data_IF_000073415159
#
_entry.id   IF_000073415159
#
_cell.length_a   1.000
_cell.length_b   1.000
_cell.length_c   1.000
_cell.angle_alpha   90.00
_cell.angle_beta   90.00
_cell.angle_gamma   90.00
#
_symmetry.space_group_name_H-M   'P 1'
#
loop_
_entity.id
_entity.type
_entity.pdbx_description
1 polymer ?
#
# COMPACT_ATOMS: atom_id res chain seq x y z
N UNK A 1 15.33 -6.09 -3.65
CA UNK A 1 14.63 -6.55 -4.41
C UNK A 1 14.10 -5.73 -6.15
N UNK A 2 14.50 -6.51 -6.97
CA UNK A 2 14.12 -5.73 -8.70
C UNK A 2 12.31 -5.76 -8.36
N UNK A 3 12.33 -4.48 -9.89
CA UNK A 3 10.86 -4.23 -9.93
C UNK A 3 10.41 -5.00 -10.36
N UNK A 4 10.72 -5.91 -11.58
CA UNK A 4 10.07 -6.99 -12.06
C UNK A 4 9.44 -8.01 -10.69
N UNK A 5 10.85 -8.44 -9.83
CA UNK A 5 10.08 -9.47 -9.17
C UNK A 5 8.92 -9.35 -8.11
N UNK A 6 9.27 -7.58 -7.79
CA UNK A 6 7.88 -7.29 -6.80
C UNK A 6 6.64 -7.11 -7.35
N UNK A 7 6.76 -6.77 -9.51
CA UNK A 7 5.56 -6.66 -9.96
C UNK A 7 4.61 -8.08 -10.42
N UNK A 8 5.71 -9.26 -10.69
CA UNK A 8 5.30 -10.30 -10.48
C UNK A 8 4.54 -10.70 -9.19
N UNK A 9 5.02 -10.41 -7.77
CA UNK A 9 4.27 -10.59 -6.92
C UNK A 9 2.80 -10.25 -6.99
N UNK A 10 2.84 -8.45 -7.26
CA UNK A 10 1.73 -7.85 -6.88
C UNK A 10 0.56 -8.81 -8.55
N UNK A 11 1.19 -8.99 -9.63
CA UNK A 11 0.17 -9.59 -10.26
C UNK A 11 -0.20 -11.12 -10.09
N UNK A 12 0.58 -11.58 -9.06
CA UNK A 12 -0.13 -12.49 -8.85
C UNK A 12 -1.27 -12.38 -7.72
N UNK A 13 -0.63 -11.74 -6.45
CA UNK A 13 -1.50 -11.48 -5.21
C UNK A 13 -2.37 -10.70 -5.18
N UNK A 14 -2.98 -9.75 -6.19
CA UNK A 14 -3.43 -8.38 -5.90
C UNK A 14 -5.04 -8.97 -5.75
N UNK A 15 -5.20 -9.83 -7.32
CA UNK A 15 -6.61 -10.01 -7.35
C UNK A 15 -7.24 -11.13 -6.53
N UNK A 16 -6.44 -12.04 -5.88
CA UNK A 16 -6.89 -12.65 -4.88
C UNK A 16 -6.83 -12.08 -3.19
N UNK A 17 -6.33 -10.99 -2.93
CA UNK A 17 -6.14 -9.88 -2.14
C UNK A 17 -7.66 -9.13 -1.77
N UNK A 18 -8.10 -8.66 -3.25
CA UNK A 18 -9.12 -8.01 -3.55
C UNK A 18 -10.32 -9.12 -3.39
N UNK A 19 -10.23 -10.28 -3.34
CA UNK A 19 -11.25 -11.24 -3.64
C UNK A 19 -11.86 -11.62 -1.87
N UNK A 20 -10.50 -11.97 -1.46
CA UNK A 20 -10.06 -12.10 0.23
C UNK A 20 -10.76 -10.58 1.21
N UNK A 21 -10.56 -9.88 1.13
CA UNK A 21 -10.72 -8.63 2.04
C UNK A 21 -11.85 -8.18 1.45
N UNK A 22 -12.74 -7.91 0.04
CA UNK A 22 -13.56 -7.72 -0.61
C UNK A 22 -13.14 -6.29 -1.48
N UNK A 23 -14.42 -6.08 -2.16
CA UNK A 23 -14.25 -4.91 -2.85
C UNK A 23 -15.52 -4.28 -2.47
N UNK A 24 -15.60 -2.70 -1.84
CA UNK A 24 -16.46 -2.23 -1.07
C UNK A 24 -17.29 -1.47 -1.83
N UNK A 25 -18.46 -1.62 -1.79
CA UNK A 25 -19.67 -1.02 -2.80
C UNK A 25 -19.84 0.49 -1.86
N UNK A 26 -18.79 1.01 -3.11
CA UNK A 26 -18.28 2.47 -3.36
C UNK A 26 -18.01 2.97 -4.59
N UNK A 27 -18.16 3.86 -4.93
CA UNK A 27 -18.19 5.07 -6.32
C UNK A 27 -16.29 4.56 -6.84
N UNK A 28 -15.42 3.86 -6.10
CA UNK A 28 -13.97 4.20 -6.60
C UNK A 28 -13.41 2.85 -7.11
N UNK A 29 -12.73 3.09 -8.26
CA UNK A 29 -12.52 1.74 -8.91
C UNK A 29 -11.64 1.17 -8.13
N UNK A 30 -11.09 -0.29 -8.41
CA UNK A 30 -9.97 -0.58 -7.05
C UNK A 30 -8.63 -0.12 -8.06
N UNK A 31 -7.87 0.98 -7.09
CA UNK A 31 -6.74 1.42 -7.33
C UNK A 31 -5.52 0.84 -7.93
N UNK A 32 -5.01 1.16 -8.79
CA UNK A 32 -3.58 1.32 -9.40
C UNK A 32 -2.42 0.74 -8.56
N UNK A 33 -1.64 0.07 -8.94
CA UNK A 33 -0.19 0.04 -8.09
C UNK A 33 0.61 0.49 -8.74
N UNK A 34 1.35 1.88 -8.80
CA UNK A 34 2.56 2.04 -9.04
C UNK A 34 4.18 2.03 -8.21
N UNK A 35 5.17 1.26 -8.41
CA UNK A 35 6.38 1.48 -7.96
C UNK A 35 7.67 2.59 -8.23
N UNK A 36 7.70 2.75 -7.49
CA UNK A 36 8.72 4.05 -7.33
C UNK A 36 9.64 4.27 -6.64
N UNK A 37 10.72 4.68 -6.66
CA UNK A 37 11.75 4.65 -5.82
C UNK A 37 11.85 5.72 -4.48
N UNK A 38 11.25 6.65 -5.10
CA UNK A 38 10.80 7.14 -3.60
C UNK A 38 9.55 8.29 -3.12
N UNK A 39 9.50 8.68 -2.51
CA UNK A 39 8.08 9.72 -2.09
C UNK A 39 8.59 11.01 -3.22
N UNK A 40 9.64 11.57 -3.16
CA UNK A 40 10.36 12.49 -4.14
C UNK A 40 10.37 12.25 -5.86
N UNK A 41 10.52 10.88 -6.01
CA UNK A 41 10.67 10.63 -7.46
C UNK A 41 9.07 10.71 -7.86
N UNK A 42 8.22 10.05 -7.21
CA UNK A 42 6.81 10.42 -7.61
C UNK A 42 6.02 11.53 -7.59
N UNK A 43 6.72 11.98 -6.81
CA UNK A 43 6.08 13.56 -6.74
C UNK A 43 6.85 14.90 -8.10
N UNK A 44 7.81 14.54 -8.02
CA UNK A 44 8.48 15.04 -9.48
C UNK A 44 8.08 14.06 -10.86
N UNK A 45 7.79 13.24 -10.96
CA UNK A 45 8.13 12.58 -12.15
C UNK A 45 8.90 12.26 -12.81
N UNK A 46 10.17 12.15 -11.99
CA UNK A 46 11.19 11.88 -12.74
C UNK A 46 12.05 11.00 -11.90
N UNK A 47 11.93 9.57 -12.13
CA UNK A 47 12.40 8.37 -10.89
C UNK A 47 14.05 8.40 -10.89
N UNK A 48 14.70 9.13 -11.78
CA UNK A 48 16.31 9.47 -11.15
C UNK A 48 16.43 10.82 -10.07
N UNK A 49 15.25 11.31 -9.93
CA UNK A 49 15.20 12.55 -8.82
C UNK A 49 15.72 12.11 -7.47
N UNK A 50 15.97 12.43 -6.72
CA UNK A 50 16.76 12.38 -5.27
C UNK A 50 16.39 13.35 -4.66
N UNK A 51 15.84 13.06 -3.35
CA UNK A 51 15.76 13.60 -2.13
C UNK A 51 16.98 14.01 -1.11
N UNK A 52 16.78 14.74 -0.53
CA UNK A 52 17.75 14.86 0.46
C UNK A 52 17.60 14.06 1.64
N UNK A 53 15.83 13.56 2.17
CA UNK A 53 15.34 12.92 3.10
C UNK A 53 15.35 11.30 2.37
N UNK A 54 16.14 10.63 2.82
CA UNK A 54 15.78 9.10 2.24
C UNK A 54 14.33 9.22 3.17
N UNK A 55 12.96 8.40 2.70
CA UNK A 55 12.09 8.16 2.67
C UNK A 55 12.15 6.62 2.99
N UNK A 56 11.88 6.60 4.51
CA UNK A 56 12.11 5.09 4.85
C UNK A 56 10.83 4.50 4.76
N UNK A 57 8.98 5.18 4.40
CA UNK A 57 7.94 4.11 4.07
C UNK A 57 8.16 3.32 3.00
N UNK A 58 7.70 2.44 3.05
CA UNK A 58 7.29 1.49 2.28
C UNK A 58 6.19 1.05 1.28
N UNK A 59 5.23 1.92 1.32
CA UNK A 59 4.30 1.98 0.76
C UNK A 59 3.39 3.08 0.98
N UNK A 60 2.32 3.73 0.11
CA UNK A 60 1.03 4.74 0.83
C UNK A 60 0.10 4.35 -0.25
N UNK A 61 -1.49 4.54 0.43
CA UNK A 61 -2.55 4.72 -0.26
C UNK A 61 -2.62 5.86 -0.53
N UNK A 62 -2.82 6.65 -1.82
CA UNK A 62 -3.44 7.97 -1.94
C UNK A 62 -4.61 7.90 -2.10
N UNK A 63 -5.18 8.34 -1.56
CA UNK A 63 -6.87 8.67 -1.53
C UNK A 63 -7.46 9.67 -2.81
N UNK A 64 -6.55 10.63 -2.71
CA UNK A 64 -7.06 11.71 -4.10
C UNK A 64 -6.91 10.96 -5.54
N UNK A 65 -6.01 10.31 -5.73
CA UNK A 65 -5.54 9.79 -6.70
C UNK A 65 -6.05 8.38 -6.74
N UNK A 66 -6.70 7.74 -6.06
CA UNK A 66 -6.98 6.20 -5.73
C UNK A 66 -6.02 5.47 -6.25
N UNK A 67 -5.01 5.22 -5.96
CA UNK A 67 -3.18 5.16 -6.58
C UNK A 67 -2.71 4.11 -5.09
N UNK A 68 -1.84 3.14 -5.38
CA UNK A 68 -1.44 2.52 -4.38
C UNK A 68 0.14 2.45 -4.50
N UNK A 69 0.89 3.33 -3.76
CA UNK A 69 2.37 3.17 -3.97
C UNK A 69 3.28 2.34 -3.63
N UNK A 70 4.02 2.05 -4.19
CA UNK A 70 5.02 0.90 -3.13
C UNK A 70 6.10 1.29 -3.55
N UNK A 71 7.10 1.68 -2.50
CA UNK A 71 8.38 2.26 -2.86
C UNK A 71 9.91 1.23 -2.90
N UNK A 72 9.71 0.79 -4.05
CA UNK A 72 10.85 -0.56 -4.16
C UNK A 72 12.06 -0.98 -3.33
N UNK A 73 12.94 0.24 -3.55
CA UNK A 73 13.98 -0.11 -2.77
C UNK A 73 13.65 -0.09 -1.27
N UNK A 74 12.40 -0.29 -0.62
CA UNK A 74 12.38 -0.08 0.68
C UNK A 74 11.75 -1.65 1.45
N UNK A 75 11.27 -2.52 -0.07
CA UNK A 75 10.62 -3.71 0.45
C UNK A 75 11.99 -5.08 -0.42
N UNK A 76 11.66 -5.78 0.34
CA UNK A 76 13.45 -7.22 0.73
C UNK A 76 12.84 -8.13 0.30
N UNK A 77 11.76 -8.18 0.52
CA UNK A 77 11.02 -9.85 0.68
C UNK A 77 9.52 -9.91 -0.03
N UNK A 78 9.14 -11.34 -0.58
CA UNK A 78 8.03 -11.63 -0.49
C UNK A 78 6.87 -11.04 0.66
N UNK A 79 7.22 -11.44 1.80
CA UNK A 79 6.79 -10.82 2.41
C UNK A 79 6.51 -9.57 2.81
N UNK A 80 7.31 -8.48 2.43
CA UNK A 80 7.43 -7.16 2.38
C UNK A 80 6.22 -6.39 1.62
N UNK A 81 6.51 -6.80 0.16
CA UNK A 81 5.80 -6.70 -0.76
C UNK A 81 4.23 -7.11 -0.27
N UNK A 82 4.04 -7.99 0.45
CA UNK A 82 2.01 -8.52 0.29
C UNK A 82 2.02 -7.71 1.47
N UNK A 83 2.54 -7.70 2.39
CA UNK A 83 2.08 -7.00 3.54
C UNK A 83 1.72 -5.28 3.72
N UNK A 84 2.63 -4.97 3.05
CA UNK A 84 2.02 -3.31 1.83
C UNK A 84 1.09 -3.42 1.49
N UNK A 85 0.88 -4.38 0.66
CA UNK A 85 -0.36 -4.45 -0.51
C UNK A 85 -1.73 -4.28 0.46
N UNK A 86 -1.31 -5.53 1.44
CA UNK A 86 -2.63 -5.85 2.08
C UNK A 86 -2.73 -4.51 2.62
N UNK A 87 -1.71 -3.67 3.41
CA UNK A 87 -1.77 -2.78 4.56
C UNK A 87 -2.74 -1.29 3.30
N UNK A 88 -1.94 -1.20 2.12
CA UNK A 88 -2.67 0.04 1.50
C UNK A 88 -4.01 0.08 0.94
N UNK A 89 -4.22 -1.72 0.91
CA UNK A 89 -5.42 -1.79 0.25
C UNK A 89 -6.96 -1.58 1.36
N UNK A 90 -6.21 -2.31 2.42
CA UNK A 90 -7.33 -1.82 3.56
C UNK A 90 -7.92 -0.41 3.46
N UNK A 91 -6.51 0.17 3.51
CA UNK A 91 -7.28 2.04 3.52
C UNK A 91 -7.35 2.36 2.74
N UNK A 92 -8.28 1.84 1.28
CA UNK A 92 -8.78 1.77 0.11
C UNK A 92 -10.15 1.10 0.51
N UNK A 93 -10.53 0.17 1.24
CA UNK A 93 -12.00 -0.63 2.03
C UNK A 93 -12.12 0.59 2.93
N UNK A 94 -11.80 1.74 3.52
CA UNK A 94 -11.97 2.10 4.66
C UNK A 94 -12.54 3.57 4.18
N UNK A 95 -13.52 3.97 5.29
CA UNK A 95 -14.75 5.23 4.94
C UNK A 95 -13.73 6.33 4.83
N UNK A 96 -13.90 7.11 4.01
CA UNK A 96 -12.76 8.16 3.73
C UNK A 96 -12.80 9.23 5.01
N UNK A 97 -14.20 9.38 4.93
CA UNK A 97 -14.36 10.56 6.24
C UNK A 97 -13.30 10.46 7.73
N UNK A 98 -13.63 8.79 7.72
CA UNK A 98 -12.78 8.38 9.32
C UNK A 98 -11.32 8.62 9.01
N UNK A 99 -11.04 8.18 7.91
CA UNK A 99 -9.77 8.08 7.85
C UNK A 99 -9.06 9.34 8.10
N UNK A 100 -9.46 10.64 7.81
CA UNK A 100 -8.80 12.24 7.79
C UNK A 100 -8.97 12.37 8.84
N UNK A 101 -10.58 11.59 10.04
CA UNK A 101 -10.67 11.90 11.31
C UNK A 101 -9.85 11.67 12.37
N UNK A 102 -9.77 10.47 12.06
CA UNK A 102 -8.74 9.62 12.84
C UNK A 102 -7.49 10.01 13.01
N UNK A 103 -6.69 10.57 11.74
CA UNK A 103 -5.83 11.02 11.51
C UNK A 103 -5.27 12.15 12.40
N UNK A 104 -6.06 13.12 12.58
CA UNK A 104 -6.43 14.04 13.24
C UNK A 104 -6.60 13.55 14.99
N UNK A 105 -7.21 12.31 15.64
CA UNK A 105 -7.95 12.38 17.00
C UNK A 105 -6.70 11.40 17.42
N UNK A 106 -6.08 10.37 16.70
CA UNK A 106 -5.24 9.44 16.95
C UNK A 106 -3.76 9.58 16.60
N UNK A 107 -2.85 8.84 17.58
CA UNK A 107 -1.59 9.11 17.09
C UNK A 107 -1.77 7.46 15.98
N UNK A 108 -0.69 7.32 15.43
CA UNK A 108 -0.72 6.49 14.64
C UNK A 108 -0.91 4.83 15.34
N UNK A 109 -0.22 4.78 16.09
CA UNK A 109 -0.68 3.47 16.90
C UNK A 109 -1.85 3.35 17.48
N UNK A 110 -3.01 4.34 17.44
CA UNK A 110 -3.72 4.53 18.21
C UNK A 110 -5.07 4.68 17.02
N UNK A 111 -4.56 4.79 15.94
CA UNK A 111 -5.71 5.16 15.04
C UNK A 111 -6.03 3.59 14.55
N UNK A 112 -7.82 3.68 14.80
CA UNK A 112 -8.73 2.12 14.30
C UNK A 112 -7.96 1.59 13.23
N UNK A 113 -7.85 2.67 12.11
CA UNK A 113 -8.08 2.43 10.90
C UNK A 113 -6.58 2.00 10.56
N UNK A 114 -5.25 2.47 11.24
CA UNK A 114 -4.34 1.57 10.92
C UNK A 114 -3.86 0.44 11.98
N UNK A 115 -5.13 0.62 12.73
CA UNK A 115 -4.79 -1.34 13.44
C UNK A 115 -5.64 -2.51 12.61
N UNK A 116 -6.63 -2.08 11.87
CA UNK A 116 -7.17 -3.14 10.90
C UNK A 116 -5.83 -3.20 9.88
N UNK A 117 -5.44 -2.32 9.64
CA UNK A 117 -4.28 -2.49 7.88
C UNK A 117 -3.24 -3.41 8.95
N UNK A 118 -2.95 -2.92 10.10
CA UNK A 118 -1.84 -3.94 10.42
C UNK A 118 -1.72 -5.19 10.71
N UNK A 119 -3.78 -5.87 11.33
CA UNK A 119 -3.76 -7.15 11.51
C UNK A 119 -4.25 -7.57 10.22
N UNK A 120 -4.72 -7.18 9.25
CA UNK A 120 -4.41 -7.58 8.01
C UNK A 120 -3.37 -8.69 6.95
N UNK A 121 -2.39 -7.43 8.03
CA UNK A 121 -1.21 -8.26 7.00
C UNK A 121 -0.67 -9.43 7.58
N UNK A 122 -0.89 -9.81 8.89
CA UNK A 122 -0.94 -10.98 9.66
C UNK A 122 -1.30 -12.27 8.67
N UNK A 123 -2.39 -12.13 7.89
CA UNK A 123 -3.05 -13.01 6.37
C UNK A 123 -2.29 -13.23 5.45
N UNK A 124 -0.50 -12.63 5.22
CA UNK A 124 -0.06 -12.09 4.24
C UNK A 124 0.24 -13.47 3.51
N UNK A 125 0.47 -14.84 4.07
CA UNK A 125 0.87 -15.96 3.87
C UNK A 125 -0.19 -16.74 2.97
N UNK A 126 -1.52 -16.44 2.68
CA UNK A 126 -2.20 -16.51 2.23
C UNK A 126 -1.85 -16.66 0.77
N UNK A 127 -1.25 -15.69 0.42
CA UNK A 127 -1.51 -14.70 -0.90
C UNK A 127 0.04 -15.25 -1.69
N UNK A 128 0.87 -16.15 -0.91
CA UNK A 128 2.12 -16.38 -1.47
C UNK A 128 2.08 -17.09 -2.20
N UNK A 129 3.47 -17.09 -3.39
CA UNK A 129 2.86 -18.13 -4.18
C UNK A 129 3.73 -19.31 -3.68
N UNK A 130 4.19 -19.52 -2.94
CA UNK A 130 4.57 -21.14 -2.42
C UNK A 130 3.58 -22.17 -1.77
#
# INVERSE_FOLDING_TARGET
MDKNKIQNIIDYAYPKIQSYFGIPDIYKPIPKIELHKDIYARLSGDEEASGEHSNTSVAEYDEDENKIFIYYPNVNSEEDVLKALIHEYTHYTQDSELLAKYKQIYSYDEDPNEIEAHKNEEDWQLFSQK
#
